data_IF_689883512207
#
_entry.id   IF_689883512207
#
_cell.length_a   1.000
_cell.length_b   1.000
_cell.length_c   1.000
_cell.angle_alpha   90.00
_cell.angle_beta   90.00
_cell.angle_gamma   90.00
#
_symmetry.space_group_name_H-M   'P 1'
#
loop_
_entity.id
_entity.type
_entity.pdbx_description
1 polymer ?
#
# COMPACT_ATOMS: atom_id res chain seq x y z
N UNK A 1 -20.25 -1.63 17.65
CA UNK A 1 -20.78 -1.70 16.47
C UNK A 1 -21.64 0.35 16.50
N UNK A 2 -21.90 0.83 17.48
CA UNK A 2 -22.28 2.13 18.01
C UNK A 2 -21.03 3.13 17.07
N UNK A 3 -19.80 2.95 17.28
CA UNK A 3 -18.92 4.03 16.79
C UNK A 3 -18.87 3.59 15.50
N UNK A 4 -18.80 2.36 14.95
CA UNK A 4 -18.74 2.46 13.49
C UNK A 4 -20.50 3.08 12.87
N UNK A 5 -21.13 2.55 13.59
CA UNK A 5 -22.64 3.48 12.48
C UNK A 5 -22.38 4.78 12.68
N UNK A 6 -22.20 5.52 13.82
CA UNK A 6 -21.87 6.86 14.41
C UNK A 6 -20.93 7.81 13.20
N UNK A 7 -19.76 6.72 12.53
CA UNK A 7 -18.73 7.03 11.71
C UNK A 7 -19.45 7.21 10.40
N UNK A 8 -19.88 5.88 10.08
CA UNK A 8 -20.92 5.45 8.88
C UNK A 8 -21.70 7.13 8.54
N UNK A 9 -22.74 6.95 9.40
CA UNK A 9 -23.78 8.49 9.34
C UNK A 9 -22.78 9.83 9.20
N UNK A 10 -21.68 9.95 9.79
CA UNK A 10 -20.66 11.05 9.49
C UNK A 10 -20.06 11.47 8.04
N UNK A 11 -19.60 9.92 7.59
CA UNK A 11 -19.30 9.82 6.45
C UNK A 11 -20.43 10.00 5.09
N UNK A 12 -21.74 9.77 5.88
CA UNK A 12 -22.69 10.02 4.67
C UNK A 12 -23.14 11.57 4.56
N UNK A 13 -23.34 11.63 5.81
CA UNK A 13 -23.59 13.71 6.02
C UNK A 13 -22.63 14.39 5.34
N UNK A 14 -21.19 13.83 5.23
CA UNK A 14 -20.01 14.54 4.49
C UNK A 14 -20.04 14.40 3.44
N UNK A 15 -20.60 13.41 2.99
CA UNK A 15 -20.37 12.64 1.01
C UNK A 15 -21.59 13.21 0.69
N UNK A 16 -22.77 13.69 1.18
CA UNK A 16 -23.72 14.31 0.37
C UNK A 16 -23.54 15.76 0.01
N UNK A 17 -22.96 16.26 1.42
CA UNK A 17 -22.74 18.05 1.79
C UNK A 17 -22.08 18.74 0.41
N UNK A 18 -20.54 17.14 0.53
CA UNK A 18 -19.59 17.72 -0.76
C UNK A 18 -20.06 17.50 -2.23
N UNK A 19 -20.98 16.90 -2.51
CA UNK A 19 -21.98 16.49 -4.09
C UNK A 19 -22.73 18.07 -4.18
N UNK A 20 -23.78 18.52 -2.84
CA UNK A 20 -24.07 19.39 -2.94
C UNK A 20 -23.26 20.78 -3.02
N UNK A 21 -21.98 20.96 -2.67
CA UNK A 21 -20.82 21.72 -3.24
C UNK A 21 -20.42 21.65 -4.41
N UNK A 22 -20.84 20.57 -4.80
CA UNK A 22 -20.21 20.46 -6.54
C UNK A 22 -21.44 20.43 -7.64
N UNK A 23 -22.44 21.13 -7.22
CA UNK A 23 -23.59 21.09 -7.59
C UNK A 23 -24.28 19.54 -8.50
N UNK A 24 -23.79 18.40 -7.76
CA UNK A 24 -24.27 17.70 -7.69
C UNK A 24 -25.21 16.34 -7.19
N UNK A 25 -26.17 16.23 -7.63
CA UNK A 25 -27.34 15.31 -6.78
C UNK A 25 -27.09 13.81 -6.53
N UNK A 26 -27.69 13.58 -6.14
CA UNK A 26 -27.78 12.03 -6.06
C UNK A 26 -27.76 11.12 -7.48
N UNK A 27 -28.94 11.61 -8.63
CA UNK A 27 -29.01 11.38 -9.63
C UNK A 27 -27.63 11.41 -10.96
N UNK A 28 -26.85 12.10 -10.36
CA UNK A 28 -25.70 12.65 -10.86
C UNK A 28 -24.87 11.34 -10.60
N UNK A 29 -24.57 10.88 -9.03
CA UNK A 29 -24.06 10.12 -8.21
C UNK A 29 -24.54 8.90 -8.81
N UNK A 30 -25.97 8.52 -8.47
CA UNK A 30 -26.54 7.25 -9.48
C UNK A 30 -25.76 6.59 -11.14
N UNK A 31 -25.94 7.72 -11.68
CA UNK A 31 -25.70 8.11 -13.00
C UNK A 31 -23.80 7.58 -13.34
N UNK A 32 -23.21 8.16 -12.19
CA UNK A 32 -21.49 7.70 -12.39
C UNK A 32 -21.80 6.52 -11.89
N UNK A 33 -21.98 5.45 -10.77
CA UNK A 33 -22.27 4.05 -10.23
C UNK A 33 -22.93 3.34 -11.96
N UNK A 34 -23.47 3.83 -12.36
CA UNK A 34 -24.24 3.29 -13.28
C UNK A 34 -22.95 3.41 -14.42
N UNK A 35 -22.25 4.12 -15.34
CA UNK A 35 -21.23 3.79 -16.14
C UNK A 35 -20.11 3.37 -15.20
N UNK A 36 -19.54 3.70 -13.93
CA UNK A 36 -18.60 2.90 -13.45
C UNK A 36 -18.89 1.22 -13.13
N UNK A 37 -20.14 0.90 -12.98
CA UNK A 37 -20.24 -0.72 -13.36
C UNK A 37 -20.38 -1.33 -14.56
N UNK A 38 -20.75 -0.51 -15.75
CA UNK A 38 -20.37 -0.70 -17.09
C UNK A 38 -19.05 -0.57 -17.45
N UNK A 39 -17.95 0.25 -17.33
CA UNK A 39 -16.55 0.11 -17.28
C UNK A 39 -16.12 -1.04 -17.02
N UNK A 40 -16.54 -1.15 -15.38
CA UNK A 40 -15.62 -2.12 -14.51
C UNK A 40 -15.96 -3.66 -14.16
N UNK A 41 -17.03 -3.71 -14.61
CA UNK A 41 -18.04 -4.94 -13.45
C UNK A 41 -18.55 -5.38 -14.77
N UNK A 42 -18.87 -4.82 -15.98
CA UNK A 42 -19.22 -5.92 -17.50
C UNK A 42 -18.07 -6.84 -17.83
N UNK A 43 -18.36 -8.25 -18.25
CA UNK A 43 -16.87 -8.29 -18.58
C UNK A 43 -16.66 -7.94 -20.02
N UNK A 44 -17.64 -6.78 -20.98
CA UNK A 44 -17.71 -6.42 -21.91
C UNK A 44 -17.04 -4.73 -21.65
N UNK A 45 -16.63 -4.15 -19.99
CA UNK A 45 -16.47 -2.96 -20.13
C UNK A 45 -14.80 -2.93 -20.24
N UNK A 46 -14.45 -1.89 -20.86
CA UNK A 46 -12.93 -1.49 -21.06
C UNK A 46 -12.08 -1.51 -19.76
N UNK A 47 -12.30 -1.36 -18.16
CA UNK A 47 -11.74 -2.03 -17.33
C UNK A 47 -11.93 -2.82 -16.81
N UNK A 48 -12.47 -4.17 -17.02
CA UNK A 48 -12.87 -5.09 -16.56
C UNK A 48 -11.80 -5.72 -16.32
N UNK A 49 -10.78 -5.71 -16.95
CA UNK A 49 -10.10 -6.44 -16.45
C UNK A 49 -8.95 -5.96 -15.01
N UNK A 50 -9.39 -4.95 -14.18
CA UNK A 50 -8.39 -4.56 -13.24
C UNK A 50 -8.99 -5.16 -12.17
N UNK A 51 -10.39 -5.62 -12.18
CA UNK A 51 -11.21 -6.31 -10.67
C UNK A 51 -10.78 -7.94 -11.33
N UNK A 52 -11.17 -8.68 -12.49
CA UNK A 52 -10.83 -9.56 -12.74
C UNK A 52 -9.51 -10.21 -12.44
N UNK A 53 -8.24 -9.17 -12.76
CA UNK A 53 -6.62 -9.60 -12.73
C UNK A 53 -5.91 -9.25 -11.17
N UNK A 54 -6.80 -8.16 -10.38
CA UNK A 54 -6.43 -7.60 -9.44
C UNK A 54 -5.97 -8.99 -8.36
N UNK A 55 -4.89 -8.69 -7.61
CA UNK A 55 -4.41 -9.27 -6.92
C UNK A 55 -3.35 -8.55 -5.49
N UNK A 56 -4.15 -9.08 -4.08
CA UNK A 56 -3.79 -8.53 -2.73
C UNK A 56 -2.21 -8.23 -2.83
N UNK A 57 -1.30 -9.43 -2.96
CA UNK A 57 -0.28 -9.59 -3.28
C UNK A 57 0.53 -10.00 -3.83
N UNK A 58 1.69 -10.18 -4.63
CA UNK A 58 2.74 -10.86 -5.79
C UNK A 58 3.94 -11.31 -4.77
N UNK A 59 4.41 -12.43 -4.72
CA UNK A 59 5.97 -12.89 -4.41
C UNK A 59 6.60 -13.55 -5.38
N UNK A 60 7.78 -12.56 -5.33
CA UNK A 60 9.18 -12.63 -5.92
C UNK A 60 10.35 -13.04 -5.28
N UNK A 61 10.65 -14.63 -4.96
CA UNK A 61 11.40 -15.01 -4.05
C UNK A 61 11.51 -14.64 -3.03
N UNK A 62 11.82 -13.98 -2.38
CA UNK A 62 11.70 -13.61 -0.99
C UNK A 62 11.15 -12.17 -0.37
N UNK A 63 10.77 -11.21 -1.53
CA UNK A 63 9.82 -10.13 -1.47
C UNK A 63 8.44 -10.59 -1.83
N UNK A 64 7.58 -9.58 -0.86
CA UNK A 64 6.43 -9.53 -0.98
C UNK A 64 5.97 -8.00 -1.26
N UNK A 65 5.25 -7.93 -2.45
CA UNK A 65 4.76 -7.00 -2.92
C UNK A 65 3.59 -6.58 -2.26
N UNK A 66 3.01 -5.35 -1.86
CA UNK A 66 1.30 -5.39 -1.34
C UNK A 66 1.13 -3.87 -1.43
N UNK A 67 -0.11 -3.58 -1.24
CA UNK A 67 -0.23 -1.48 -1.82
C UNK A 67 0.19 -0.89 -0.45
N UNK A 68 -0.24 -1.32 0.57
CA UNK A 68 -0.08 -0.49 2.25
C UNK A 68 0.68 -1.36 2.82
N UNK A 69 0.21 -2.61 3.10
CA UNK A 69 1.10 -3.39 4.45
C UNK A 69 0.59 -4.45 4.58
N UNK A 70 0.58 -5.30 5.80
CA UNK A 70 0.17 -6.07 6.63
C UNK A 70 -0.14 -6.44 7.77
N UNK A 71 -1.19 -7.25 8.42
CA UNK A 71 -1.47 -7.17 10.04
C UNK A 71 -0.90 -8.73 10.32
N UNK A 72 -0.88 -9.51 11.54
CA UNK A 72 -0.80 -10.39 11.98
C UNK A 72 -2.25 -11.70 11.70
N UNK A 73 -3.09 -11.13 11.28
CA UNK A 73 -3.91 -11.93 10.95
C UNK A 73 -3.55 -12.24 9.08
N UNK A 74 -3.22 -11.36 8.72
CA UNK A 74 -2.73 -11.42 7.15
C UNK A 74 -1.55 -11.95 7.01
N UNK A 75 -0.68 -11.93 7.90
CA UNK A 75 0.74 -12.85 8.19
C UNK A 75 0.26 -13.91 8.55
N UNK A 76 -0.32 -14.45 9.38
CA UNK A 76 -0.91 -15.71 9.27
C UNK A 76 -1.39 -16.84 8.01
N UNK A 77 -2.39 -16.16 7.79
CA UNK A 77 -2.61 -16.19 6.25
C UNK A 77 -1.60 -16.89 5.37
N UNK A 78 -0.76 -15.69 4.97
CA UNK A 78 0.54 -15.74 4.14
C UNK A 78 1.30 -17.09 4.68
N UNK A 79 1.42 -17.35 6.15
CA UNK A 79 2.06 -18.40 6.55
C UNK A 79 2.13 -19.80 6.12
N UNK A 80 0.10 -19.90 6.39
CA UNK A 80 -0.43 -21.31 6.30
C UNK A 80 -0.74 -21.69 4.96
N UNK A 81 -0.42 -20.30 3.99
CA UNK A 81 -1.30 -21.08 2.70
C UNK A 81 -0.66 -20.03 1.34
N UNK A 82 0.59 -19.36 1.90
CA UNK A 82 1.37 -18.53 0.85
C UNK A 82 0.39 -17.03 0.33
N UNK A 83 0.84 -16.24 -0.88
CA UNK A 83 -0.04 -15.60 -1.68
C UNK A 83 -1.22 -16.29 -2.56
N UNK A 84 -1.05 -17.51 -2.82
CA UNK A 84 -2.28 -18.13 -3.37
C UNK A 84 -3.53 -18.44 -2.85
N UNK A 85 -3.08 -18.10 -1.49
CA UNK A 85 -4.70 -18.58 -0.63
C UNK A 85 -5.02 -17.44 -0.19
N UNK A 86 -4.30 -16.40 -0.14
CA UNK A 86 -4.21 -14.77 0.71
C UNK A 86 -5.12 -13.97 -1.20
N UNK A 87 -5.01 -14.20 -2.19
CA UNK A 87 -5.26 -13.86 -3.26
C UNK A 87 -6.55 -14.48 -3.42
N UNK A 88 -6.74 -15.78 -3.15
CA UNK A 88 -8.11 -16.15 -3.93
C UNK A 88 -8.89 -15.68 -2.16
N UNK A 89 -8.50 -15.78 -1.26
CA UNK A 89 -9.38 -15.01 -0.63
C UNK A 89 -9.99 -13.58 -0.26
N UNK A 90 -8.84 -12.84 -1.00
CA UNK A 90 -9.26 -11.34 -1.43
C UNK A 90 -10.70 -11.47 -2.67
N UNK A 91 -10.46 -12.07 -3.66
CA UNK A 91 -10.64 -12.47 -4.92
C UNK A 91 -12.68 -12.49 -3.76
N UNK A 92 -12.78 -13.25 -3.60
CA UNK A 92 -13.59 -14.30 -2.62
C UNK A 92 -14.13 -12.59 -1.88
N UNK A 93 -13.34 -11.89 -0.66
CA UNK A 93 -14.14 -10.77 0.02
C UNK A 93 -14.68 -9.88 -0.77
N UNK A 94 -14.16 -9.57 -2.12
CA UNK A 94 -14.67 -8.82 -2.81
C UNK A 94 -15.73 -8.75 -3.92
N UNK A 95 -16.29 -10.21 -3.92
CA UNK A 95 -17.71 -10.55 -4.67
C UNK A 95 -18.36 -11.09 -3.70
N UNK A 96 -18.45 -10.94 -2.86
CA UNK A 96 -19.42 -11.63 -1.38
C UNK A 96 -19.70 -10.67 -0.57
N UNK A 97 -18.57 -10.24 -0.01
CA UNK A 97 -18.69 -9.75 1.59
C UNK A 97 -18.52 -8.10 1.08
N UNK A 98 -18.49 -7.22 0.55
CA UNK A 98 -17.49 -6.09 0.37
C UNK A 98 -17.69 -5.04 1.91
N UNK A 99 -18.81 -5.24 2.64
CA UNK A 99 -18.82 -4.47 3.55
C UNK A 99 -18.06 -4.92 4.83
N UNK A 100 -17.89 -6.46 4.88
CA UNK A 100 -16.95 -7.22 5.80
C UNK A 100 -15.66 -7.00 5.04
N UNK A 101 -15.33 -6.98 3.61
CA UNK A 101 -13.78 -6.89 3.19
C UNK A 101 -13.54 -5.13 3.74
N UNK A 102 -14.02 -4.07 3.10
CA UNK A 102 -13.81 -2.82 4.04
C UNK A 102 -13.27 -2.47 5.05
N UNK A 103 -13.64 -3.34 6.46
CA UNK A 103 -13.56 -3.45 7.60
C UNK A 103 -12.54 -4.24 8.26
N UNK A 104 -12.23 -5.09 7.18
CA UNK A 104 -11.77 -6.86 7.58
C UNK A 104 -10.16 -6.47 7.64
N UNK A 105 -9.08 -7.24 7.56
CA UNK A 105 -7.93 -7.24 7.62
C UNK A 105 -7.49 -7.42 6.07
N UNK A 106 -7.93 -7.92 4.98
CA UNK A 106 -7.84 -7.93 3.68
C UNK A 106 -7.88 -6.86 3.35
N UNK A 107 -8.99 -5.88 3.66
CA UNK A 107 -9.10 -4.47 3.15
C UNK A 107 -7.77 -3.18 3.86
N UNK A 108 -7.44 -3.85 4.97
CA UNK A 108 -6.51 -3.34 6.38
C UNK A 108 -5.04 -3.70 5.18
N UNK A 109 -4.50 -4.67 4.10
CA UNK A 109 -3.98 -4.39 3.25
C UNK A 109 -3.41 -3.64 2.16
N UNK A 110 -4.38 -3.10 1.66
CA UNK A 110 -4.98 -1.81 1.31
C UNK A 110 -5.13 -0.16 1.98
N UNK A 111 -5.24 -0.48 3.08
CA UNK A 111 -5.48 0.61 3.23
C UNK A 111 -4.69 1.11 4.82
N UNK A 112 -3.49 0.52 4.59
CA UNK A 112 -3.15 0.90 6.31
C UNK A 112 -2.39 2.11 5.94
N UNK A 113 -2.92 3.26 6.92
CA UNK A 113 -2.68 3.82 7.55
C UNK A 113 -2.66 4.25 8.86
N UNK A 114 -1.37 3.95 9.52
CA UNK A 114 -0.40 3.65 10.57
C UNK A 114 -1.41 3.87 12.10
N UNK A 115 -2.75 3.76 11.92
CA UNK A 115 -3.25 4.27 12.76
C UNK A 115 -3.27 3.44 14.19
N UNK A 116 -3.80 3.80 15.51
CA UNK A 116 -4.13 2.63 16.34
C UNK A 116 -4.73 1.56 16.94
N UNK A 117 -5.99 1.86 15.85
CA UNK A 117 -6.93 1.49 15.55
C UNK A 117 -7.18 0.43 14.59
N UNK A 118 -6.45 -0.15 13.63
CA UNK A 118 -6.53 -0.60 12.87
C UNK A 118 -5.46 -1.82 13.37
N UNK A 119 -5.73 -3.02 12.70
CA UNK A 119 -4.91 -4.23 13.20
C UNK A 119 -3.55 -4.33 13.10
N UNK A 120 -2.74 -4.25 14.06
CA UNK A 120 -1.28 -4.37 14.51
C UNK A 120 -0.26 -5.34 13.73
N UNK A 121 0.49 -5.08 12.90
CA UNK A 121 2.02 -6.18 12.73
C UNK A 121 2.70 -6.48 14.16
N UNK A 122 2.79 -7.45 15.14
CA UNK A 122 3.58 -7.27 15.95
C UNK A 122 4.93 -8.55 15.41
N UNK A 123 6.39 -8.35 16.67
CA UNK A 123 7.08 -9.10 16.30
C UNK A 123 6.78 -10.21 16.53
N UNK A 124 5.48 -10.85 16.81
CA UNK A 124 5.22 -12.55 16.28
C UNK A 124 4.69 -12.35 14.83
N UNK A 125 4.12 -11.27 14.43
CA UNK A 125 3.47 -11.83 12.93
C UNK A 125 4.69 -11.16 12.06
N UNK A 126 5.58 -10.40 12.29
CA UNK A 126 6.90 -10.73 11.33
C UNK A 126 7.50 -11.60 11.88
N UNK A 127 7.60 -12.69 12.61
CA UNK A 127 8.29 -13.61 12.27
C UNK A 127 7.22 -15.18 11.32
N UNK A 128 6.24 -14.70 11.59
CA UNK A 128 5.24 -15.82 10.52
C UNK A 128 5.41 -15.44 9.35
N UNK A 129 5.93 -13.85 9.07
CA UNK A 129 5.77 -13.80 7.33
C UNK A 129 7.71 -14.25 7.34
N UNK A 130 8.50 -13.74 7.79
CA UNK A 130 9.47 -14.57 7.80
C UNK A 130 9.65 -16.25 7.67
N UNK A 131 9.00 -16.97 8.52
CA UNK A 131 8.85 -18.42 8.16
C UNK A 131 8.11 -18.62 7.09
N UNK A 132 7.14 -17.71 6.27
CA UNK A 132 6.45 -18.28 5.13
C UNK A 132 7.91 -17.83 4.03
N UNK A 133 8.96 -17.70 4.27
CA UNK A 133 9.86 -17.19 3.36
C UNK A 133 10.41 -15.78 2.55
N UNK A 134 9.76 -14.65 3.27
CA UNK A 134 9.64 -13.47 3.42
C UNK A 134 10.41 -12.60 3.93
N UNK A 135 11.11 -12.04 3.33
CA UNK A 135 12.64 -11.17 4.19
C UNK A 135 12.40 -9.99 3.97
N UNK A 136 11.55 -9.06 2.55
CA UNK A 136 11.12 -8.04 2.77
C UNK A 136 10.03 -7.60 1.91
N UNK A 137 9.33 -6.47 2.32
CA UNK A 137 8.03 -6.08 2.26
C UNK A 137 7.93 -4.95 0.97
N UNK A 138 7.64 -4.63 0.30
CA UNK A 138 7.53 -3.68 -0.58
C UNK A 138 6.20 -3.22 -0.82
N UNK A 139 6.15 -2.19 -0.42
CA UNK A 139 4.30 -1.31 -0.41
C UNK A 139 4.77 0.11 -0.64
N UNK A 140 3.72 0.70 -0.49
CA UNK A 140 3.78 2.13 -0.78
C UNK A 140 2.49 2.96 0.58
N UNK A 141 1.58 3.86 0.29
CA UNK A 141 0.58 4.49 1.13
C UNK A 141 1.08 5.12 2.77
N UNK A 142 2.31 5.80 2.38
CA UNK A 142 2.89 6.52 3.51
C UNK A 142 3.47 8.03 2.46
N UNK A 143 2.79 9.10 2.71
CA UNK A 143 3.82 10.33 1.97
C UNK A 143 4.56 10.34 2.04
N UNK A 144 5.47 10.30 1.30
CA UNK A 144 7.02 10.72 1.88
C UNK A 144 7.64 11.46 0.79
N UNK A 145 7.63 13.06 1.02
CA UNK A 145 8.03 13.51 0.24
C UNK A 145 10.09 13.64 -0.10
N UNK A 146 9.93 12.92 1.12
CA UNK A 146 11.84 12.79 0.70
C UNK A 146 12.21 11.29 0.02
N UNK A 147 11.77 11.13 -0.94
CA UNK A 147 11.52 10.00 -1.69
C UNK A 147 11.35 8.60 -0.71
N UNK A 148 11.65 7.49 -1.39
CA UNK A 148 11.68 6.31 -1.10
C UNK A 148 12.36 5.80 0.16
N UNK A 149 12.12 5.32 0.62
CA UNK A 149 13.09 4.55 2.29
C UNK A 149 12.79 3.17 2.70
N UNK A 150 14.01 2.36 2.79
CA UNK A 150 14.34 1.21 3.31
C UNK A 150 14.40 1.71 4.72
N UNK A 151 13.32 0.79 5.34
CA UNK A 151 13.07 0.79 6.86
C UNK A 151 13.53 -0.57 7.57
N UNK A 152 13.58 -0.65 8.34
CA UNK A 152 14.02 -1.83 9.51
C UNK A 152 12.32 -2.17 10.45
N UNK A 153 11.15 -2.71 10.45
CA UNK A 153 10.32 -2.91 11.33
C UNK A 153 10.02 -3.98 12.03
N UNK A 154 9.83 -3.77 13.16
CA UNK A 154 9.65 -5.37 13.48
C UNK A 154 10.71 -6.15 13.32
N UNK A 155 12.13 -6.19 13.08
CA UNK A 155 12.95 -7.28 12.56
C UNK A 155 12.54 -7.48 10.72
N UNK A 156 11.41 -6.81 10.59
CA UNK A 156 11.10 -6.82 8.99
C UNK A 156 11.96 -5.61 8.22
N UNK A 157 12.35 -5.96 7.27
CA UNK A 157 12.97 -5.01 5.73
C UNK A 157 11.60 -4.52 5.05
N UNK A 158 11.58 -3.23 5.21
CA UNK A 158 10.33 -2.78 4.42
C UNK A 158 11.07 -1.51 3.26
N UNK A 159 11.09 -1.61 2.09
CA UNK A 159 10.50 -0.71 1.00
C UNK A 159 9.65 0.13 1.09
N UNK A 160 9.62 1.62 1.22
CA UNK A 160 8.24 2.34 1.83
C UNK A 160 8.43 2.58 0.17
N UNK A 161 7.65 2.75 -0.67
CA UNK A 161 7.56 2.92 -2.44
C UNK A 161 6.62 4.13 -2.73
N UNK A 162 6.01 4.82 -1.78
CA UNK A 162 5.30 5.93 -2.23
C UNK A 162 5.15 7.13 -3.08
N UNK A 163 4.31 7.82 -3.71
CA UNK A 163 4.46 8.80 -4.42
C UNK A 163 2.78 9.53 -4.87
N UNK A 164 2.64 10.33 -4.51
CA UNK A 164 1.17 10.72 -4.78
C UNK A 164 0.66 11.17 -5.59
N UNK A 165 0.04 10.22 -6.27
CA UNK A 165 -0.52 9.97 -7.81
C UNK A 165 -1.87 11.37 -7.67
N UNK A 166 -2.65 10.90 -6.91
CA UNK A 166 -3.91 12.01 -7.04
C UNK A 166 -3.99 13.40 -7.13
N UNK A 167 -4.54 13.56 -7.99
CA UNK A 167 -4.26 15.34 -8.27
C UNK A 167 -4.66 16.45 -6.89
N UNK A 168 -5.70 15.80 -6.27
CA UNK A 168 -6.40 16.85 -4.86
C UNK A 168 -5.30 16.65 -3.97
N UNK A 169 -5.04 15.19 -3.82
CA UNK A 169 -3.82 14.90 -2.21
C UNK A 169 -2.57 15.95 -3.34
N UNK A 170 -2.52 15.86 -4.30
CA UNK A 170 -0.81 16.86 -4.46
C UNK A 170 -1.27 18.12 -4.54
N UNK A 171 -2.38 18.44 -4.91
CA UNK A 171 -2.63 20.13 -4.08
C UNK A 171 -2.70 20.62 -2.86
N UNK A 172 -3.37 19.83 -2.17
CA UNK A 172 -3.40 20.03 -0.56
C UNK A 172 -1.75 19.77 -0.36
N UNK A 173 -1.13 19.11 -0.55
CA UNK A 173 0.41 18.81 -0.35
C UNK A 173 1.52 19.64 -0.89
N UNK A 174 1.00 20.84 -1.63
CA UNK A 174 1.82 21.52 -2.20
C UNK A 174 2.77 21.31 -3.58
N UNK A 175 2.39 19.74 -3.98
CA UNK A 175 3.55 18.64 -4.91
C UNK A 175 3.06 19.38 -6.49
N UNK A 176 4.02 19.63 -7.10
CA UNK A 176 3.75 20.26 -8.48
C UNK A 176 3.86 19.00 -9.20
N UNK A 177 3.02 19.20 -10.52
CA UNK A 177 3.50 18.47 -11.72
C UNK A 177 2.75 16.81 -11.55
N UNK A 178 2.63 16.29 -12.65
CA UNK A 178 1.81 14.98 -12.54
C UNK A 178 2.86 13.96 -11.18
N UNK A 179 2.12 13.23 -10.48
CA UNK A 179 2.66 12.43 -9.30
C UNK A 179 3.17 10.85 -10.27
N UNK A 180 4.27 10.64 -10.32
CA UNK A 180 5.13 9.03 -11.07
C UNK A 180 6.16 8.76 -9.92
N UNK A 181 6.23 7.57 -9.53
CA UNK A 181 7.09 6.46 -8.70
C UNK A 181 7.40 5.19 -9.71
N UNK A 182 8.44 4.94 -8.68
CA UNK A 182 8.99 3.95 -9.63
C UNK A 182 9.73 3.40 -8.73
N UNK A 183 9.73 2.12 -7.94
CA UNK A 183 10.96 1.02 -7.28
C UNK A 183 11.34 -0.24 -8.56
N UNK A 184 12.83 0.20 -8.90
CA UNK A 184 13.07 -1.19 -9.63
C UNK A 184 13.80 -1.87 -9.12
N UNK A 185 13.72 -3.40 -8.84
CA UNK A 185 14.42 -4.08 -7.52
C UNK A 185 15.04 -4.93 -9.17
N UNK A 186 16.87 -4.78 -9.11
CA UNK A 186 17.48 -5.28 -9.98
C UNK A 186 17.88 -6.94 -9.35
N UNK A 187 18.50 -7.63 -10.45
CA UNK A 187 18.56 -8.97 -10.32
C UNK A 187 20.13 -9.14 -9.81
N UNK A 188 20.91 -8.38 -9.20
CA UNK A 188 22.15 -7.83 -9.17
C UNK A 188 22.14 -7.34 -7.69
N UNK A 189 21.00 -7.13 -6.90
CA UNK A 189 20.67 -6.99 -5.53
C UNK A 189 20.57 -5.36 -5.54
N UNK A 190 20.33 -4.42 -6.67
CA UNK A 190 20.20 -3.40 -6.37
C UNK A 190 19.03 -2.46 -6.47
N UNK A 191 18.53 -1.68 -6.05
CA UNK A 191 17.44 -0.89 -5.65
C UNK A 191 17.26 0.50 -5.80
N UNK A 192 16.84 0.98 -7.08
CA UNK A 192 16.52 2.29 -7.68
C UNK A 192 15.08 2.70 -7.43
N UNK A 193 15.21 4.04 -6.61
CA UNK A 193 13.82 4.61 -6.44
C UNK A 193 13.72 5.78 -7.12
N UNK A 194 12.86 6.53 -7.71
CA UNK A 194 12.29 7.10 -8.62
C UNK A 194 11.57 7.66 -8.91
N UNK A 195 11.11 9.08 -8.07
CA UNK A 195 9.75 9.82 -7.65
C UNK A 195 9.82 10.91 -8.40
N UNK A 196 8.59 11.39 -8.61
CA UNK A 196 8.38 13.18 -9.01
C UNK A 196 8.42 13.92 -8.25
N UNK A 197 8.45 13.73 -6.87
CA UNK A 197 8.27 14.26 -5.69
C UNK A 197 9.79 14.39 -4.65
N UNK A 198 10.81 13.84 -5.18
CA UNK A 198 11.47 13.74 -5.19
C UNK A 198 13.22 14.46 -6.06
N UNK A 199 13.88 15.34 -5.55
CA UNK A 199 14.71 15.67 -7.18
C UNK A 199 15.92 14.52 -7.45
N UNK A 200 16.18 13.76 -6.54
CA UNK A 200 17.12 12.58 -6.87
C UNK A 200 16.63 11.37 -6.69
N UNK A 201 17.07 10.78 -7.92
CA UNK A 201 17.22 9.06 -7.36
C UNK A 201 17.26 8.41 -6.31
N UNK A 202 17.40 7.58 -6.13
CA UNK A 202 17.72 7.15 -4.69
C UNK A 202 18.04 5.33 -5.10
N UNK A 203 19.31 5.38 -4.82
CA UNK A 203 20.31 4.04 -5.53
C UNK A 203 20.55 3.08 -3.85
N UNK A 204 20.06 2.36 -3.67
CA UNK A 204 20.84 1.22 -2.69
C UNK A 204 21.25 0.37 -3.47
N UNK A 205 22.75 0.03 -3.11
CA UNK A 205 23.47 -0.47 -3.61
C UNK A 205 24.36 -1.33 -2.65
N UNK A 206 24.52 -2.89 -2.26
CA UNK A 206 24.95 -3.09 -1.14
C UNK A 206 26.42 -3.18 -0.50
N UNK A 207 27.23 -3.02 -2.24
CA UNK A 207 28.43 -2.90 -1.48
C UNK A 207 29.32 -1.68 -1.45
N UNK A 208 28.86 -0.70 -2.27
CA UNK A 208 29.28 0.59 -2.25
C UNK A 208 28.42 1.53 -0.56
N UNK A 209 26.89 0.96 -0.58
CA UNK A 209 26.38 0.80 1.34
C UNK A 209 27.62 0.56 2.28
N UNK A 210 27.70 -0.62 2.09
CA UNK A 210 28.64 -1.32 2.77
C UNK A 210 29.96 -0.60 3.52
N UNK A 211 30.76 -0.47 2.55
CA UNK A 211 31.98 0.12 2.14
C UNK A 211 32.09 2.03 3.01
N UNK A 212 30.77 2.61 2.53
CA UNK A 212 29.97 3.85 3.27
C UNK A 212 30.14 3.85 4.57
N UNK A 213 29.27 2.57 5.21
CA UNK A 213 29.26 2.48 6.94
C UNK A 213 30.33 2.08 7.33
N UNK A 214 31.42 1.39 6.84
CA UNK A 214 32.67 0.68 7.57
C UNK A 214 33.68 1.86 7.82
N UNK A 215 33.63 2.84 6.60
CA UNK A 215 34.69 4.00 6.35
C UNK A 215 34.12 4.99 7.57
N UNK A 216 32.45 5.19 7.56
CA UNK A 216 31.73 5.93 8.30
C UNK A 216 32.51 5.50 9.99
N UNK A 217 32.29 4.27 10.36
CA UNK A 217 32.15 3.56 11.49
C UNK A 217 34.05 3.67 11.94
N UNK A 218 34.76 3.90 10.97
CA UNK A 218 36.25 3.73 11.47
C UNK A 218 36.48 5.29 11.72
N UNK A 219 35.70 6.35 11.15
CA UNK A 219 36.22 7.80 11.44
C UNK A 219 35.73 8.07 12.63
N UNK A 220 34.10 7.40 12.97
CA UNK A 220 33.62 7.64 14.50
C UNK A 220 34.78 7.18 15.69
N UNK A 221 35.62 6.14 15.35
CA UNK A 221 36.31 5.20 16.25
C UNK A 221 37.82 6.02 16.75
N UNK A 222 37.92 7.14 15.50
CA UNK A 222 39.47 8.00 15.49
C UNK A 222 39.23 8.86 16.31
N UNK A 223 37.67 9.65 16.23
CA UNK A 223 36.93 10.52 16.31
C UNK A 223 36.66 10.82 18.23
N UNK A 224 37.12 9.68 18.80
CA UNK A 224 36.60 9.49 20.35
C UNK A 224 37.93 8.30 21.07
#
# INVERSE_FOLDING_TARGET
IKRELFRIRKKHDHFESLCQKRGMNMRDIYAAVVIWKKLFMKPSGEFYWFYRDMKLAKRSGSFLFVHAGLDNTMARLLYQGGVKKLNKAFAQALKHKPFSFYYGPLCNMVRTKYRDVDHPLTCHGARLVKRAGISAVIHGHRNLHNGQRIALRKSMLNFECDTSVDRHTRHQEGLKGNGAGVTIIEPKGHILAISSDYPYAKLFEPEMTLQQLKKSMNKRRRAA
#
